data_IF_967252599493
#
_entry.id   IF_967252599493
#
_cell.length_a   1.000
_cell.length_b   1.000
_cell.length_c   1.000
_cell.angle_alpha   90.00
_cell.angle_beta   90.00
_cell.angle_gamma   90.00
#
_symmetry.space_group_name_H-M   'P 1'
#
loop_
_entity.id
_entity.type
_entity.pdbx_description
1 polymer ?
#
# COMPACT_ATOMS: atom_id res chain seq x y z
N UNK A 1 -21.28 18.06 2.48
CA UNK A 1 -22.21 17.26 2.34
C UNK A 1 -22.43 16.31 1.71
N UNK A 2 -21.23 15.48 1.02
CA UNK A 2 -21.30 13.91 0.55
C UNK A 2 -21.45 13.07 1.14
N UNK A 3 -21.06 13.21 2.98
CA UNK A 3 -21.03 12.29 3.42
C UNK A 3 -22.12 12.04 4.40
N UNK A 4 -23.39 12.97 4.20
CA UNK A 4 -24.22 13.64 4.32
C UNK A 4 -25.13 12.56 3.38
N UNK A 5 -25.30 12.76 2.57
CA UNK A 5 -25.84 12.00 1.14
C UNK A 5 -25.71 10.32 1.09
N UNK A 6 -24.40 10.26 1.71
CA UNK A 6 -24.11 8.72 1.67
C UNK A 6 -24.88 8.06 3.19
N UNK A 7 -24.90 8.73 4.21
CA UNK A 7 -25.49 8.15 4.96
C UNK A 7 -27.01 7.53 5.01
N UNK A 8 -27.83 8.75 4.13
CA UNK A 8 -28.89 8.51 3.30
C UNK A 8 -29.62 6.76 2.38
N UNK A 9 -27.81 6.52 1.79
CA UNK A 9 -28.27 5.31 1.18
C UNK A 9 -28.08 4.00 2.06
N UNK A 10 -29.03 2.82 1.94
CA UNK A 10 -29.33 1.45 2.53
C UNK A 10 -27.44 1.05 1.85
N UNK A 11 -27.45 -0.28 2.88
CA UNK A 11 -26.68 -0.90 2.34
C UNK A 11 -25.88 -1.17 0.86
N UNK A 12 -27.17 -1.75 0.31
CA UNK A 12 -26.93 -1.96 -1.04
C UNK A 12 -26.70 -0.86 -2.09
N UNK A 13 -27.65 0.13 -1.94
CA UNK A 13 -27.52 1.74 -2.72
C UNK A 13 -25.99 1.97 -2.27
N UNK A 14 -25.39 1.90 -0.93
CA UNK A 14 -24.14 2.82 -0.59
C UNK A 14 -23.01 2.14 -1.70
N UNK A 15 -22.95 0.63 -1.36
CA UNK A 15 -21.65 -0.22 -2.34
C UNK A 15 -21.58 -0.23 -3.47
N UNK A 16 -23.24 -0.01 -4.17
CA UNK A 16 -23.37 0.87 -5.26
C UNK A 16 -22.39 1.99 -6.03
N UNK A 17 -22.98 3.01 -5.02
CA UNK A 17 -22.33 4.09 -5.13
C UNK A 17 -20.82 4.27 -4.76
N UNK A 18 -20.02 3.23 -4.26
CA UNK A 18 -18.67 3.04 -4.03
C UNK A 18 -17.99 2.68 -5.41
N UNK A 19 -18.66 1.40 -5.57
CA UNK A 19 -18.16 0.52 -6.70
C UNK A 19 -18.55 1.48 -8.14
N UNK A 20 -19.13 2.28 -8.09
CA UNK A 20 -19.46 3.08 -9.00
C UNK A 20 -18.02 4.13 -9.60
N UNK A 21 -17.93 5.13 -7.99
CA UNK A 21 -16.86 5.72 -7.92
C UNK A 21 -15.27 5.15 -8.09
N UNK A 22 -15.61 4.21 -7.52
CA UNK A 22 -14.03 2.95 -8.03
C UNK A 22 -13.66 3.21 -9.44
N UNK A 23 -14.96 2.78 -10.32
CA UNK A 23 -14.93 2.88 -11.38
C UNK A 23 -14.39 4.10 -12.30
N UNK A 24 -14.52 5.32 -11.86
CA UNK A 24 -14.57 6.62 -12.25
C UNK A 24 -12.70 6.96 -11.92
N UNK A 25 -12.66 6.61 -10.78
CA UNK A 25 -11.46 7.07 -10.69
C UNK A 25 -10.08 5.97 -11.25
N UNK A 26 -10.47 5.18 -12.19
CA UNK A 26 -10.09 4.44 -12.41
C UNK A 26 -8.79 5.06 -13.90
N UNK A 27 -7.69 4.47 -13.60
CA UNK A 27 -6.51 4.89 -14.70
C UNK A 27 -6.07 6.43 -13.83
N UNK A 28 -6.91 7.25 -12.66
CA UNK A 28 -6.46 8.22 -12.30
C UNK A 28 -6.29 8.42 -10.79
N UNK A 29 -5.90 7.00 -10.32
CA UNK A 29 -6.06 6.80 -9.16
C UNK A 29 -4.61 7.61 -8.29
N UNK A 30 -3.01 7.73 -9.08
CA UNK A 30 -1.91 8.70 -8.39
C UNK A 30 -2.80 10.26 -8.59
N UNK A 31 -3.45 10.44 -9.79
CA UNK A 31 -4.25 11.82 -9.33
C UNK A 31 -4.98 11.92 -8.18
N UNK A 32 -5.51 11.32 -8.19
CA UNK A 32 -6.82 11.46 -6.99
C UNK A 32 -6.22 11.31 -5.71
N UNK A 33 -5.29 10.28 -5.64
CA UNK A 33 -4.51 10.40 -4.46
C UNK A 33 -3.67 11.59 -4.14
N UNK A 34 -2.54 12.46 -4.98
CA UNK A 34 -1.62 13.19 -4.71
C UNK A 34 -2.55 14.63 -4.49
N UNK A 35 -3.94 14.68 -4.73
CA UNK A 35 -4.61 15.78 -4.66
C UNK A 35 -5.55 15.90 -3.39
N UNK A 36 -5.39 17.63 -2.96
CA UNK A 36 -6.17 17.17 -1.33
C UNK A 36 -7.41 16.89 -0.80
N UNK A 37 -8.35 17.16 -2.40
CA UNK A 37 -9.64 16.77 -1.86
C UNK A 37 -10.13 15.57 -2.14
N UNK A 38 -9.33 14.61 -3.41
CA UNK A 38 -9.69 13.38 -4.04
C UNK A 38 -9.00 12.25 -2.97
N UNK A 39 -7.91 12.37 -2.34
CA UNK A 39 -7.55 11.84 -1.40
C UNK A 39 -8.30 11.45 -0.23
N UNK A 40 -8.51 11.90 0.21
CA UNK A 40 -10.40 11.96 1.20
C UNK A 40 -11.15 10.91 0.56
N UNK A 41 -11.76 11.13 -0.63
CA UNK A 41 -12.46 10.32 -1.16
C UNK A 41 -11.77 9.12 -1.19
N UNK A 42 -10.58 9.22 -1.64
CA UNK A 42 -9.88 7.52 -1.53
C UNK A 42 -9.64 6.64 -0.31
N UNK A 43 -9.23 7.61 0.96
CA UNK A 43 -9.28 6.97 2.13
C UNK A 43 -10.56 6.95 2.57
N UNK A 44 -11.58 7.02 2.16
CA UNK A 44 -13.13 7.00 2.16
C UNK A 44 -13.49 5.65 2.21
N UNK A 45 -13.21 5.32 0.48
CA UNK A 45 -13.73 4.57 -0.22
C UNK A 45 -12.69 3.37 0.87
N UNK A 46 -11.74 3.13 0.73
CA UNK A 46 -10.63 2.51 1.67
C UNK A 46 -11.40 1.89 2.75
N UNK A 47 -11.70 2.54 3.93
CA UNK A 47 -12.61 2.14 4.45
C UNK A 47 -13.87 1.81 4.68
N UNK A 48 -14.13 1.73 3.63
CA UNK A 48 -15.93 1.43 3.24
C UNK A 48 -16.00 0.03 2.11
N UNK A 49 -15.15 -0.26 1.49
CA UNK A 49 -15.11 -0.92 0.51
C UNK A 49 -14.83 -1.90 1.11
N UNK A 50 -15.87 -3.95 0.87
CA UNK A 50 -15.60 -4.84 1.84
C UNK A 50 -14.55 -5.49 0.99
N UNK A 51 -14.83 -5.61 0.01
CA UNK A 51 -14.10 -6.59 -0.98
C UNK A 51 -13.07 -6.37 -1.70
N UNK A 52 -12.37 -6.88 -1.71
CA UNK A 52 -10.72 -7.04 -1.90
C UNK A 52 -10.13 -6.98 -3.04
N UNK A 53 -11.05 -7.57 -4.46
CA UNK A 53 -10.98 -7.36 -5.46
C UNK A 53 -11.56 -5.89 -5.89
N UNK A 54 -12.38 -5.18 -5.39
CA UNK A 54 -12.39 -3.49 -5.44
C UNK A 54 -11.27 -3.18 -5.56
N UNK A 55 -10.50 -3.49 -4.76
CA UNK A 55 -9.38 -2.12 -4.39
C UNK A 55 -8.18 -3.12 -4.93
N UNK A 56 -8.00 -4.32 -5.41
CA UNK A 56 -7.18 -4.73 -5.90
C UNK A 56 -6.26 -3.64 -7.91
N UNK A 57 -7.54 -3.40 -8.38
CA UNK A 57 -6.85 -2.59 -9.82
C UNK A 57 -6.64 -0.87 -9.00
N UNK A 58 -7.14 -0.30 -7.69
CA UNK A 58 -6.34 1.21 -6.91
C UNK A 58 -4.84 0.84 -6.85
N UNK A 59 -4.80 -0.73 -6.45
CA UNK A 59 -3.19 -0.52 -6.07
C UNK A 59 -2.29 -0.65 -6.90
N UNK A 60 -3.04 -1.67 -7.77
CA UNK A 60 -2.35 -2.51 -9.31
C UNK A 60 -1.49 -0.87 -10.25
N UNK A 61 -2.36 -0.42 -10.14
CA UNK A 61 -2.33 1.29 -10.69
C UNK A 61 -1.23 2.45 -9.80
N UNK A 62 -1.96 2.27 -8.89
CA UNK A 62 -1.03 2.49 -7.26
C UNK A 62 0.34 3.01 -7.36
N UNK A 63 1.22 1.46 -8.08
CA UNK A 63 2.06 1.01 -7.80
C UNK A 63 2.85 0.54 -9.08
N UNK A 64 2.29 1.26 -9.78
CA UNK A 64 2.73 1.17 -11.56
C UNK A 64 3.16 -0.08 -12.13
N UNK A 65 2.10 -1.16 -11.24
CA UNK A 65 3.03 -2.56 -11.64
C UNK A 65 1.94 -3.06 -13.52
N UNK A 66 0.98 -2.39 -13.76
CA UNK A 66 0.19 -2.35 -15.32
C UNK A 66 1.18 -1.72 -16.30
N UNK A 67 1.25 -0.59 -16.22
CA UNK A 67 1.61 0.44 -17.15
C UNK A 67 3.12 0.04 -18.09
N UNK A 68 4.22 -0.33 -16.72
CA UNK A 68 5.35 -0.42 -17.33
C UNK A 68 5.82 -1.04 -17.77
N UNK A 69 4.53 -2.62 -17.63
CA UNK A 69 5.24 -4.12 -18.13
C UNK A 69 4.25 -4.22 -19.29
N UNK A 70 3.10 -3.09 -19.12
CA UNK A 70 2.26 -3.38 -20.73
C UNK A 70 3.02 -2.62 -21.56
N UNK A 71 3.76 -1.61 -21.29
CA UNK A 71 4.14 -0.61 -22.24
C UNK A 71 5.38 -0.70 -22.86
N UNK A 72 6.16 -1.72 -22.46
CA UNK A 72 7.44 -2.40 -22.63
C UNK A 72 7.19 -3.42 -23.93
N UNK A 73 6.64 -4.60 -23.09
CA UNK A 73 5.66 -5.56 -24.00
C UNK A 73 5.22 -4.83 -25.49
N UNK A 74 4.56 -4.00 -25.43
CA UNK A 74 4.10 -3.42 -26.91
C UNK A 74 5.49 -2.40 -27.54
N UNK A 75 6.67 -2.35 -27.10
CA UNK A 75 7.56 -1.45 -27.62
C UNK A 75 8.50 -2.91 -27.60
N UNK A 76 8.02 -3.70 -27.55
CA UNK A 76 9.30 -5.02 -27.63
C UNK A 76 10.57 -4.71 -26.78
N UNK A 77 10.57 -4.00 -25.94
CA UNK A 77 11.37 -3.85 -25.06
C UNK A 77 11.21 -4.67 -23.67
N UNK A 78 12.23 -5.48 -23.16
CA UNK A 78 12.00 -6.81 -22.35
C UNK A 78 12.79 -6.17 -21.23
N UNK A 79 11.52 -5.66 -20.09
CA UNK A 79 11.79 -5.54 -18.92
C UNK A 79 12.62 -5.75 -17.62
N UNK A 80 13.88 -5.38 -17.59
CA UNK A 80 14.53 -6.15 -16.21
C UNK A 80 13.67 -5.91 -15.07
N UNK A 81 13.43 -7.22 -14.27
CA UNK A 81 12.80 -7.47 -13.08
C UNK A 81 13.46 -6.02 -11.95
N UNK A 82 14.46 -5.46 -12.08
CA UNK A 82 15.17 -4.45 -11.59
C UNK A 82 14.73 -3.52 -11.70
N UNK A 83 14.50 -2.49 -13.10
CA UNK A 83 14.23 -1.84 -13.52
C UNK A 83 12.46 -1.64 -12.94
N UNK A 84 11.63 -2.77 -13.14
CA UNK A 84 11.05 -2.86 -12.61
C UNK A 84 10.14 -2.31 -11.12
N UNK A 85 11.30 -3.24 -10.40
CA UNK A 85 11.68 -3.05 -9.07
C UNK A 85 12.07 -1.72 -8.50
N UNK A 86 12.64 -1.16 -9.27
CA UNK A 86 13.56 0.49 -9.29
C UNK A 86 11.98 1.22 -9.01
N UNK A 87 11.28 1.33 -10.10
CA UNK A 87 10.24 2.20 -10.64
C UNK A 87 8.98 1.75 -9.75
N UNK A 88 8.66 0.52 -9.25
CA UNK A 88 7.56 0.70 -7.83
C UNK A 88 8.30 1.66 -6.51
N UNK A 89 9.44 0.89 -6.18
CA UNK A 89 10.49 2.26 -5.19
C UNK A 89 10.29 3.61 -5.37
N UNK A 90 10.25 3.80 -6.42
CA UNK A 90 10.67 4.99 -6.57
C UNK A 90 8.64 5.99 -6.60
N UNK A 91 8.01 5.32 -7.19
CA UNK A 91 6.08 5.97 -6.83
C UNK A 91 5.82 5.22 -5.91
N UNK A 92 5.94 4.45 -5.04
CA UNK A 92 6.31 3.88 -3.58
C UNK A 92 6.36 5.10 -2.70
N UNK A 93 7.74 5.70 -2.91
CA UNK A 93 8.38 6.61 -2.09
C UNK A 93 7.85 8.42 -2.44
N UNK A 94 7.44 8.51 -4.02
CA UNK A 94 7.09 9.52 -4.59
C UNK A 94 5.57 9.85 -3.52
N UNK A 95 4.65 8.86 -3.64
CA UNK A 95 3.02 8.71 -2.67
C UNK A 95 3.76 8.66 -1.05
N UNK A 96 4.31 7.84 -0.56
CA UNK A 96 4.65 8.22 0.79
C UNK A 96 5.50 9.66 1.45
N UNK A 97 6.11 10.59 0.20
CA UNK A 97 6.25 11.54 0.92
C UNK A 97 5.66 12.77 0.30
N UNK A 98 4.59 12.62 -0.40
CA UNK A 98 3.48 13.64 -0.70
C UNK A 98 2.23 14.08 0.36
N UNK A 99 2.23 14.68 1.02
CA UNK A 99 1.61 15.07 1.94
C UNK A 99 0.02 14.69 2.04
N UNK A 100 -0.61 13.89 1.14
CA UNK A 100 -2.05 13.87 1.07
C UNK A 100 -2.07 12.41 0.86
N UNK A 101 -1.48 11.78 -0.59
CA UNK A 101 -1.18 10.47 -0.21
C UNK A 101 -0.13 9.07 0.53
N UNK A 102 0.56 10.15 1.55
CA UNK A 102 0.78 9.71 2.63
C UNK A 102 -0.10 8.98 3.69
N UNK A 103 -1.47 9.81 3.81
CA UNK A 103 -2.69 9.23 4.51
C UNK A 103 -3.47 8.43 3.49
N UNK A 104 -3.31 8.45 2.64
CA UNK A 104 -4.15 7.28 2.01
C UNK A 104 -3.45 6.11 1.97
N UNK A 105 -1.41 6.30 2.02
CA UNK A 105 -1.51 5.06 2.81
C UNK A 105 -1.29 4.43 3.86
N UNK A 106 -1.14 5.43 4.81
CA UNK A 106 -1.25 4.91 6.04
C UNK A 106 -2.89 4.23 6.67
N UNK A 107 -3.87 4.69 5.70
CA UNK A 107 -5.10 4.36 5.72
C UNK A 107 -5.26 2.69 5.15
N UNK A 108 -4.89 2.43 4.02
CA UNK A 108 -4.51 1.33 3.45
C UNK A 108 -4.00 0.81 4.24
N UNK A 109 -2.39 0.66 4.65
CA UNK A 109 -1.93 -0.31 5.37
C UNK A 109 -3.25 -0.88 6.88
N UNK A 110 -3.82 0.23 7.35
CA UNK A 110 -4.72 -0.18 8.63
C UNK A 110 -5.76 -0.98 7.95
N UNK A 111 -6.18 -1.20 6.91
CA UNK A 111 -7.81 -1.42 6.35
C UNK A 111 -6.72 -3.12 6.24
N UNK A 112 -5.89 -2.86 4.99
CA UNK A 112 -5.25 -4.11 4.82
C UNK A 112 -4.78 -5.20 6.23
N UNK A 113 -4.19 -4.04 7.34
CA UNK A 113 -3.85 -5.34 8.42
C UNK A 113 -5.32 -5.27 8.84
N UNK A 114 -6.24 -5.17 9.09
CA UNK A 114 -7.35 -5.13 9.56
C UNK A 114 -8.27 -6.07 9.24
N UNK A 115 -7.90 -6.49 8.20
CA UNK A 115 -9.45 -7.10 7.14
C UNK A 115 -8.42 -8.45 6.74
N UNK A 116 -7.28 -8.54 7.14
CA UNK A 116 -6.15 -9.83 7.41
C UNK A 116 -5.62 -10.11 5.65
N UNK A 117 -5.15 -9.10 5.02
CA UNK A 117 -4.97 -9.04 3.69
C UNK A 117 -3.84 -9.48 3.41
N UNK A 118 -2.73 -8.58 4.00
CA UNK A 118 -1.43 -9.15 4.11
C UNK A 118 -0.89 -10.49 4.66
N UNK A 119 -1.66 -10.73 5.12
CA UNK A 119 -1.06 -12.20 5.63
C UNK A 119 -1.79 -13.97 5.09
N UNK A 120 -2.75 -13.60 4.07
CA UNK A 120 -3.52 -15.17 3.58
C UNK A 120 -3.60 -14.79 1.80
N UNK A 121 -2.28 -14.60 1.69
CA UNK A 121 -1.73 -14.43 0.32
C UNK A 121 -1.83 -15.72 -0.68
N UNK A 122 -2.91 -15.39 -1.57
CA UNK A 122 -2.68 -15.69 -3.23
C UNK A 122 -2.72 -15.07 -4.00
N UNK A 123 -2.03 -14.18 -3.98
CA UNK A 123 -2.04 -12.50 -4.52
C UNK A 123 -1.37 -11.42 -4.45
N UNK A 124 -0.76 -11.49 -5.90
CA UNK A 124 0.45 -10.40 -6.29
C UNK A 124 0.15 -9.35 -5.90
N UNK A 125 -0.54 -8.12 -5.74
CA UNK A 125 -0.85 -6.92 -4.96
C UNK A 125 0.11 -6.55 -3.57
N UNK A 126 -0.82 -7.76 -2.58
CA UNK A 126 -0.05 -8.18 -1.59
C UNK A 126 0.99 -8.75 -1.31
N UNK A 127 1.05 -9.55 -1.90
CA UNK A 127 2.77 -10.07 -2.67
C UNK A 127 3.66 -9.07 -2.46
N UNK A 128 3.56 -7.64 -3.12
CA UNK A 128 4.38 -6.28 -3.64
C UNK A 128 4.41 -5.62 -2.80
N UNK A 129 3.30 -5.54 -1.29
CA UNK A 129 3.22 -5.02 0.11
C UNK A 129 4.34 -5.81 1.03
N UNK A 130 3.92 -7.34 0.96
CA UNK A 130 4.52 -8.02 1.80
C UNK A 130 6.33 -8.21 1.29
N UNK A 131 6.86 -8.41 -0.35
CA UNK A 131 7.86 -8.25 -1.13
C UNK A 131 8.63 -7.04 0.00
N UNK A 132 7.74 -5.96 -0.46
CA UNK A 132 8.39 -4.55 0.02
C UNK A 132 8.61 -4.88 1.92
N UNK A 133 7.65 -4.97 2.34
CA UNK A 133 7.54 -5.43 3.77
C UNK A 133 9.09 -6.52 4.28
N UNK A 134 9.22 -7.95 3.53
CA UNK A 134 10.21 -8.72 3.29
C UNK A 134 11.58 -9.00 2.96
N UNK A 135 10.95 -7.98 1.77
CA UNK A 135 13.15 -7.46 1.96
C UNK A 135 13.23 -6.84 2.73
N UNK A 136 12.57 -5.80 3.81
CA UNK A 136 12.80 -4.90 4.78
C UNK A 136 13.45 -5.77 6.00
N UNK A 137 12.35 -6.74 6.73
CA UNK A 137 12.35 -7.62 7.66
C UNK A 137 13.75 -8.50 7.48
N UNK A 138 14.08 -9.02 5.79
CA UNK A 138 15.23 -9.85 6.04
C UNK A 138 16.18 -8.88 6.54
N UNK A 139 16.41 -8.54 7.30
CA UNK A 139 17.52 -8.39 8.27
C UNK A 139 18.78 -9.26 7.45
N UNK A 140 19.70 -8.32 6.88
CA UNK A 140 21.40 -9.19 6.09
C UNK A 140 21.54 -10.12 7.47
N UNK A 141 21.26 -11.11 7.49
CA UNK A 141 22.58 -11.93 7.99
C UNK A 141 23.57 -11.93 7.76
N UNK A 142 24.02 -11.02 8.46
CA UNK A 142 25.88 -11.00 8.37
C UNK A 142 26.27 -12.24 8.99
N UNK A 143 26.13 -13.06 8.25
CA UNK A 143 26.82 -14.39 8.56
C UNK A 143 28.36 -14.28 7.80
N UNK A 144 28.93 -13.68 8.41
CA UNK A 144 30.86 -13.62 8.04
C UNK A 144 31.50 -14.92 7.83
N UNK A 145 30.98 -15.46 6.70
CA UNK A 145 30.99 -16.79 6.40
C UNK A 145 30.39 -16.66 4.69
N UNK A 146 30.72 -16.08 3.72
CA UNK A 146 30.95 -16.55 2.71
C UNK A 146 31.39 -15.72 1.14
N UNK A 147 33.31 -15.66 1.48
CA UNK A 147 33.65 -15.10 0.24
C UNK A 147 33.38 -15.70 -1.40
N UNK A 148 32.64 -15.37 -1.79
CA UNK A 148 32.40 -15.96 -3.35
C UNK A 148 31.29 -14.39 -4.27
N UNK A 149 32.13 -13.58 -4.70
CA UNK A 149 31.33 -12.40 -5.37
C UNK A 149 31.02 -12.90 -6.75
N UNK A 150 30.33 -13.75 -7.13
CA UNK A 150 29.53 -13.75 -8.57
C UNK A 150 28.37 -12.87 -8.81
N UNK A 151 28.80 -11.46 -9.06
CA UNK A 151 28.23 -10.46 -8.70
C UNK A 151 26.55 -10.37 -9.58
N UNK A 152 25.56 -10.24 -8.84
CA UNK A 152 23.97 -9.67 -9.69
C UNK A 152 23.24 -9.56 -8.31
N UNK A 153 23.53 -10.12 -7.10
CA UNK A 153 22.57 -9.75 -6.15
C UNK A 153 22.76 -8.65 -5.16
N UNK A 154 23.44 -7.70 -5.56
CA UNK A 154 23.86 -6.25 -4.35
C UNK A 154 22.94 -5.22 -5.07
N UNK A 155 21.98 -4.89 -5.79
CA UNK A 155 21.44 -3.87 -6.59
C UNK A 155 20.22 -3.67 -6.18
N UNK A 156 19.53 -4.57 -5.94
CA UNK A 156 17.68 -4.49 -5.38
C UNK A 156 17.76 -4.07 -3.67
N UNK A 157 18.60 -4.47 -3.12
CA UNK A 157 18.73 -4.20 -1.80
C UNK A 157 19.37 -3.06 -1.44
N UNK A 158 20.07 -2.20 -2.48
CA UNK A 158 20.92 -1.21 -1.68
C UNK A 158 19.65 -0.06 -2.06
N UNK A 159 19.01 -0.26 -3.53
CA UNK A 159 18.09 0.44 -3.51
C UNK A 159 16.75 0.70 -3.05
N UNK A 160 16.31 -0.30 -2.41
CA UNK A 160 15.39 -0.36 -1.06
C UNK A 160 15.78 0.70 -0.20
N UNK A 161 17.47 0.04 0.61
CA UNK A 161 17.18 0.34 1.43
C UNK A 161 17.74 2.45 1.59
N UNK A 162 18.20 2.41 0.60
CA UNK A 162 18.26 4.06 0.25
C UNK A 162 16.33 4.75 0.19
N UNK A 163 15.64 4.41 -0.91
CA UNK A 163 14.34 4.50 -0.51
C UNK A 163 14.01 4.54 0.91
N UNK A 164 14.30 3.60 1.42
CA UNK A 164 13.89 3.88 2.92
C UNK A 164 14.37 4.82 4.12
N UNK A 165 15.69 5.29 3.62
CA UNK A 165 16.54 6.40 4.47
C UNK A 165 15.85 7.37 4.55
N UNK A 166 15.16 7.39 2.84
CA UNK A 166 14.51 8.65 2.45
C UNK A 166 13.37 8.88 3.19
N UNK A 167 12.46 7.74 2.74
CA UNK A 167 11.45 7.99 3.63
C UNK A 167 10.94 8.11 5.23
N UNK A 168 12.03 7.46 6.01
CA UNK A 168 12.16 7.85 7.83
C UNK A 168 12.76 9.38 7.57
N UNK A 169 13.36 9.90 7.09
CA UNK A 169 14.00 11.54 6.81
C UNK A 169 12.66 12.39 6.86
N UNK A 170 12.00 11.60 5.32
CA UNK A 170 10.37 13.11 5.55
C UNK A 170 10.11 13.11 6.52
N UNK A 171 8.90 13.82 6.46
CA UNK A 171 7.79 14.58 7.69
C UNK A 171 6.77 13.31 7.51
N UNK A 172 6.09 13.21 6.24
CA UNK A 172 5.22 12.26 5.81
C UNK A 172 5.61 11.08 6.13
N UNK A 173 6.10 10.76 4.84
CA UNK A 173 7.31 9.17 4.80
C UNK A 173 7.43 8.78 5.83
N UNK A 174 7.74 9.36 7.17
CA UNK A 174 8.26 8.58 8.31
C UNK A 174 6.75 7.84 8.67
N UNK A 175 5.78 8.37 9.22
CA UNK A 175 4.10 7.83 9.38
C UNK A 175 3.94 6.31 8.47
N UNK A 176 4.37 6.91 7.34
CA UNK A 176 4.40 5.89 6.37
C UNK A 176 4.68 4.75 6.61
N UNK A 177 6.09 4.73 6.78
CA UNK A 177 6.82 2.88 6.94
C UNK A 177 6.33 2.97 8.07
N UNK A 178 5.79 3.95 9.56
CA UNK A 178 5.45 3.19 11.42
C UNK A 178 4.29 2.80 10.49
N UNK A 179 3.09 3.08 9.63
CA UNK A 179 2.38 2.01 9.36
C UNK A 179 2.68 0.68 8.88
N UNK A 180 3.32 1.39 7.74
CA UNK A 180 3.70 -0.50 7.55
C UNK A 180 4.43 -1.27 7.99
N UNK A 181 4.92 -0.83 8.77
CA UNK A 181 6.04 -1.85 10.25
C UNK A 181 4.88 -2.42 10.66
N UNK A 182 3.92 -1.48 11.58
CA UNK A 182 2.70 -2.16 12.44
C UNK A 182 1.65 -2.84 11.68
N UNK A 183 1.84 -2.63 10.74
CA UNK A 183 0.78 -3.57 9.74
C UNK A 183 0.94 -4.97 9.19
N UNK A 184 2.43 -5.01 9.22
CA UNK A 184 3.29 -6.12 8.96
C UNK A 184 3.95 -7.08 9.96
N UNK A 185 3.88 -6.02 11.23
CA UNK A 185 4.49 -6.84 12.36
C UNK A 185 3.06 -7.33 13.27
N UNK A 186 1.86 -7.18 12.91
CA UNK A 186 0.74 -7.20 12.98
C UNK A 186 0.08 -6.42 14.27
N UNK A 187 0.70 -5.44 14.55
CA UNK A 187 0.74 -4.77 15.88
C UNK A 187 -0.43 -4.19 15.50
N UNK A 188 -1.14 -3.54 14.37
CA UNK A 188 -2.22 -3.19 14.31
C UNK A 188 -3.48 -3.84 14.64
N UNK A 189 -3.66 -5.10 14.09
CA UNK A 189 -4.69 -6.29 15.00
C UNK A 189 -4.94 -6.33 16.13
N UNK A 190 -3.91 -6.36 16.60
CA UNK A 190 -3.58 -6.40 18.37
C UNK A 190 -3.93 -4.93 19.11
N UNK A 191 -3.71 -4.28 18.65
CA UNK A 191 -4.41 -2.86 19.29
C UNK A 191 -6.06 -2.54 18.99
N UNK A 192 -6.55 -3.02 17.93
CA UNK A 192 -8.21 -2.72 17.99
C UNK A 192 -8.53 -4.11 18.73
N UNK A 193 -8.31 -5.11 18.72
CA UNK A 193 -8.76 -6.55 19.54
C UNK A 193 -8.70 -5.94 21.17
N UNK A 194 -7.32 -5.43 21.54
CA UNK A 194 -7.36 -5.09 23.06
C UNK A 194 -8.70 -3.36 23.37
N UNK A 195 -8.73 -2.41 22.53
CA UNK A 195 -9.65 -1.71 22.32
C UNK A 195 -11.18 -2.46 22.26
N UNK A 196 -11.78 -2.99 21.62
CA UNK A 196 -12.75 -3.37 21.69
C UNK A 196 -13.09 -4.64 23.06
N UNK A 197 -11.89 -5.31 23.47
CA UNK A 197 -12.25 -5.77 24.90
C UNK A 197 -12.24 -4.66 26.02
N UNK A 198 -11.72 -3.30 25.75
CA UNK A 198 -11.73 -2.35 27.14
C UNK A 198 -13.12 -2.47 27.01
N UNK A 199 -13.41 -1.53 25.60
CA UNK A 199 -15.24 -1.19 25.55
C UNK A 199 -16.28 -2.09 26.14
N UNK A 200 -15.80 -3.36 25.74
CA UNK A 200 -16.63 -4.68 26.25
C UNK A 200 -16.73 -4.53 27.98
N UNK A 201 -15.68 -4.13 28.53
CA UNK A 201 -15.53 -4.36 30.11
C UNK A 201 -16.28 -2.75 30.75
N UNK A 202 -16.23 -1.71 29.69
CA UNK A 202 -16.91 -1.15 30.52
C UNK A 202 -18.55 -0.63 30.15
N UNK A 203 -18.97 -2.14 29.85
CA UNK A 203 -20.56 -1.96 29.53
C UNK A 203 -21.46 -2.68 30.25
N UNK A 204 -20.47 -3.30 31.19
CA UNK A 204 -20.83 -4.31 32.33
C UNK A 204 -20.87 -3.72 33.77
#
# INVERSE_FOLDING_TARGET
>A
MAEQQLRLLDGEGKEAFLQTVVREIRNHELDCVTQQRCSRIVEYLLRHINELETFRPLFGSLLGVKDATTKAKEAGEETTEQEVLENKTRVFRLLAENQYSSHVLQTLFGVAAEKNFLYNGSDGTLILLRDLGTALVAVPKTTAEEQNPSASGSNATAVLESAWIQICQDRSGSHVGRALLLAVGGFLVEKKMKANNKAKKGKM
#
